data_IF_258813017643
#
_entry.id   IF_258813017643
#
_cell.length_a   1.000
_cell.length_b   1.000
_cell.length_c   1.000
_cell.angle_alpha   90.00
_cell.angle_beta   90.00
_cell.angle_gamma   90.00
#
_symmetry.space_group_name_H-M   'P 1'
#
loop_
_entity.id
_entity.type
_entity.pdbx_description
1 polymer ?
#
# COMPACT_ATOMS: atom_id res chain seq x y z
N UNK A 1 26.05 9.23 -29.53
CA UNK A 1 25.77 8.46 -29.45
C UNK A 1 24.45 8.97 -28.42
N UNK A 2 23.41 9.45 -29.27
CA UNK A 2 22.39 9.73 -27.98
C UNK A 2 21.36 9.72 -27.83
N UNK A 3 21.82 9.37 -26.16
CA UNK A 3 20.47 9.10 -24.58
C UNK A 3 19.18 9.93 -25.18
N UNK A 4 18.61 9.21 -26.08
CA UNK A 4 16.97 10.28 -26.04
C UNK A 4 16.72 10.23 -24.66
N UNK A 5 16.73 11.34 -23.64
CA UNK A 5 16.00 11.86 -22.63
C UNK A 5 14.24 11.35 -23.07
N UNK A 6 13.73 10.87 -22.91
CA UNK A 6 12.20 10.89 -22.92
C UNK A 6 11.68 11.16 -21.91
N UNK A 7 11.39 12.57 -21.68
CA UNK A 7 10.75 13.05 -20.47
C UNK A 7 9.33 12.60 -20.49
N UNK A 8 9.03 11.42 -19.64
CA UNK A 8 7.72 10.73 -19.19
C UNK A 8 7.17 11.90 -18.74
N UNK A 9 6.48 12.53 -18.79
CA UNK A 9 5.15 13.47 -18.76
C UNK A 9 4.87 12.83 -17.28
N UNK A 10 5.22 13.48 -16.32
CA UNK A 10 5.10 12.38 -14.75
C UNK A 10 3.61 12.86 -14.53
N UNK A 11 2.85 11.85 -15.11
CA UNK A 11 1.16 11.47 -14.72
C UNK A 11 1.13 10.94 -12.91
N UNK A 12 0.99 12.32 -12.28
CA UNK A 12 0.62 11.96 -10.61
C UNK A 12 0.27 10.74 -10.62
N UNK A 13 0.53 9.52 -10.05
CA UNK A 13 0.15 8.49 -9.20
C UNK A 13 -1.45 8.59 -8.87
N UNK A 14 -1.72 9.45 -8.45
CA UNK A 14 -2.96 9.71 -7.62
C UNK A 14 -3.87 10.08 -8.95
N UNK A 15 -3.25 10.21 -10.39
CA UNK A 15 -4.71 10.37 -11.26
C UNK A 15 -5.41 8.56 -11.24
N UNK A 16 -4.80 7.78 -11.52
CA UNK A 16 -5.45 6.76 -11.30
C UNK A 16 -6.87 6.43 -10.39
N UNK A 17 -7.15 7.42 -9.35
CA UNK A 17 -8.06 7.03 -8.68
C UNK A 17 -9.61 7.68 -9.62
N UNK A 18 -9.17 8.45 -10.43
CA UNK A 18 -10.27 8.97 -11.29
C UNK A 18 -11.24 7.58 -12.16
N UNK A 19 -10.49 6.14 -12.02
CA UNK A 19 -11.37 5.28 -12.31
C UNK A 19 -10.33 4.11 -11.97
N UNK A 20 -10.70 3.93 -10.55
CA UNK A 20 -9.75 2.93 -9.64
C UNK A 20 -9.90 1.53 -10.28
N UNK A 21 -8.58 0.86 -10.88
CA UNK A 21 -8.39 -0.29 -10.80
C UNK A 21 -6.84 -1.12 -9.92
N UNK A 22 -6.72 -0.62 -9.27
CA UNK A 22 -5.55 -0.96 -8.46
C UNK A 22 -5.99 -2.33 -7.88
N UNK A 23 -6.23 -3.60 -8.07
CA UNK A 23 -6.86 -4.78 -7.70
C UNK A 23 -7.52 -5.19 -8.79
N UNK A 24 -7.56 -6.48 -8.78
CA UNK A 24 -8.22 -7.69 -9.91
C UNK A 24 -9.91 -6.85 -9.40
N UNK A 25 -9.98 -6.60 -8.68
CA UNK A 25 -12.04 -6.17 -8.37
C UNK A 25 -12.04 -4.96 -9.19
N UNK A 26 -11.43 -3.75 -10.20
CA UNK A 26 -11.50 -3.42 -11.02
C UNK A 26 -12.99 -2.42 -11.29
N UNK A 27 -13.02 -1.71 -9.91
CA UNK A 27 -14.02 -1.41 -9.34
C UNK A 27 -14.91 -0.02 -10.24
N UNK A 28 -13.97 0.18 -10.69
CA UNK A 28 -14.01 1.72 -11.50
C UNK A 28 -14.45 2.79 -10.92
N UNK A 29 -14.28 2.71 -9.34
CA UNK A 29 -14.96 4.18 -8.56
C UNK A 29 -14.20 5.40 -8.73
N UNK A 30 -14.44 6.22 -8.98
CA UNK A 30 -13.84 7.98 -8.89
C UNK A 30 -13.79 8.35 -7.66
N UNK A 31 -12.93 8.00 -7.19
CA UNK A 31 -11.87 8.40 -5.58
C UNK A 31 -11.94 9.58 -5.89
N UNK A 32 -11.54 10.43 -6.83
CA UNK A 32 -11.41 12.24 -6.70
C UNK A 32 -12.80 12.57 -6.31
N UNK A 33 -13.65 12.33 -7.11
CA UNK A 33 -15.25 12.78 -6.36
C UNK A 33 -15.72 12.08 -5.31
N UNK A 34 -15.09 11.20 -4.47
CA UNK A 34 -15.83 11.04 -3.32
C UNK A 34 -16.22 9.54 -3.29
N UNK A 35 -16.50 8.83 -4.54
CA UNK A 35 -16.63 7.60 -5.09
C UNK A 35 -16.05 6.33 -4.00
N UNK A 36 -16.61 5.32 -3.42
CA UNK A 36 -15.60 4.39 -3.27
C UNK A 36 -16.52 2.82 -3.23
N UNK A 37 -15.20 2.22 -3.71
CA UNK A 37 -15.37 0.78 -4.48
C UNK A 37 -15.62 -0.27 -3.45
N UNK A 38 -15.43 -1.47 -3.59
CA UNK A 38 -15.35 -2.49 -2.56
C UNK A 38 -14.69 -2.11 -1.49
N UNK A 39 -13.65 -1.87 -1.58
CA UNK A 39 -12.42 -1.69 -0.18
C UNK A 39 -12.84 -0.12 0.40
N UNK A 40 -13.49 0.55 0.22
CA UNK A 40 -14.68 1.60 0.68
C UNK A 40 -12.78 2.86 0.68
N UNK A 41 -11.88 2.35 0.19
CA UNK A 41 -10.69 3.93 0.17
C UNK A 41 -10.99 4.70 -0.61
N UNK A 42 -11.02 6.18 0.01
CA UNK A 42 -10.91 7.38 -0.04
C UNK A 42 -9.98 7.85 -1.39
N UNK A 43 -10.04 9.08 -1.61
CA UNK A 43 -8.87 10.14 -1.92
C UNK A 43 -7.54 9.83 -1.31
N UNK A 44 -7.90 10.41 -0.05
CA UNK A 44 -7.08 10.55 0.98
C UNK A 44 -6.20 8.92 1.54
N UNK A 45 -5.33 8.98 1.98
CA UNK A 45 -5.07 7.59 2.36
C UNK A 45 -4.94 7.39 3.87
N UNK A 46 -6.19 6.44 4.26
CA UNK A 46 -6.59 6.30 5.60
C UNK A 46 -5.42 5.22 6.34
N UNK A 47 -4.79 5.94 7.42
CA UNK A 47 -3.55 5.09 8.49
C UNK A 47 -4.06 4.40 9.64
N UNK A 48 -4.15 3.65 9.80
CA UNK A 48 -4.41 3.13 11.18
C UNK A 48 -3.32 3.45 11.86
N UNK A 49 -2.39 3.20 11.98
CA UNK A 49 -1.14 2.81 12.72
C UNK A 49 0.31 3.41 12.29
N UNK A 50 0.71 4.30 12.73
CA UNK A 50 2.61 4.38 12.79
C UNK A 50 3.48 4.08 13.72
N UNK A 51 4.14 3.17 13.53
CA UNK A 51 5.06 2.51 14.70
C UNK A 51 6.29 1.44 14.46
N UNK A 52 7.34 1.70 15.11
CA UNK A 52 8.14 0.52 15.06
C UNK A 52 7.80 -0.89 15.91
N UNK A 53 7.71 -2.05 14.39
CA UNK A 53 7.04 -3.06 14.99
C UNK A 53 8.28 -4.04 14.73
N UNK A 54 9.00 -4.81 16.03
CA UNK A 54 9.43 -5.92 16.19
C UNK A 54 9.33 -7.31 15.59
N UNK A 55 7.92 -7.15 15.25
CA UNK A 55 7.63 -8.73 15.31
C UNK A 55 7.22 -8.86 13.83
N UNK A 56 7.92 -8.41 12.79
CA UNK A 56 7.77 -8.55 11.40
C UNK A 56 9.17 -9.87 11.22
N UNK A 57 9.02 -10.66 10.08
CA UNK A 57 9.82 -11.43 10.14
C UNK A 57 11.44 -11.01 10.02
N UNK A 58 12.18 -12.30 10.85
CA UNK A 58 13.68 -11.53 11.06
C UNK A 58 14.56 -10.65 10.35
N UNK A 59 14.16 -10.77 9.02
CA UNK A 59 15.17 -10.65 7.85
C UNK A 59 14.47 -8.44 7.87
N UNK A 60 13.33 -8.79 8.34
CA UNK A 60 12.75 -7.20 7.82
C UNK A 60 12.81 -6.52 8.85
N UNK A 61 12.61 -7.09 10.77
CA UNK A 61 12.75 -6.21 12.12
C UNK A 61 14.07 -6.38 12.19
N UNK A 62 15.02 -7.35 11.59
CA UNK A 62 16.23 -7.42 12.22
C UNK A 62 16.60 -6.77 13.72
N UNK A 63 17.44 -5.98 14.24
CA UNK A 63 17.88 -5.39 15.41
C UNK A 63 16.79 -3.67 16.19
N UNK A 64 16.60 -3.09 14.93
CA UNK A 64 15.84 -2.06 15.34
C UNK A 64 14.83 -1.96 14.81
N UNK A 65 13.98 -3.17 14.46
CA UNK A 65 12.77 -3.17 14.04
C UNK A 65 11.98 -2.41 12.65
N UNK A 66 11.45 -2.57 12.32
CA UNK A 66 10.45 -2.50 10.84
C UNK A 66 9.84 -1.16 11.10
N UNK A 67 9.54 -0.13 10.70
CA UNK A 67 8.83 1.20 10.49
C UNK A 67 7.48 0.86 9.54
N UNK A 68 6.11 0.71 10.60
CA UNK A 68 5.37 -0.29 9.77
C UNK A 68 4.47 0.77 9.78
N UNK A 69 3.72 1.35 8.48
CA UNK A 69 2.77 1.87 7.71
C UNK A 69 1.59 1.03 8.13
N UNK A 70 0.34 0.82 8.98
CA UNK A 70 -0.61 -0.11 8.75
C UNK A 70 -1.92 0.75 8.02
N UNK A 71 -2.16 0.68 6.88
CA UNK A 71 -3.48 0.80 5.97
C UNK A 71 -4.61 0.64 6.79
N UNK A 72 -5.52 1.40 6.90
CA UNK A 72 -7.03 0.98 6.93
C UNK A 72 -7.67 0.53 5.04
N UNK A 73 -9.02 -0.16 5.56
CA UNK A 73 -9.53 -1.02 4.44
C UNK A 73 -8.60 -1.93 4.13
N UNK A 74 -9.24 -2.60 2.53
CA UNK A 74 -8.50 -3.75 2.22
C UNK A 74 -9.36 -4.22 1.20
N UNK A 75 -9.00 -4.86 0.03
CA UNK A 75 -9.78 -5.32 -0.91
C UNK A 75 -10.45 -6.52 -0.89
N UNK A 76 -9.87 -7.34 -0.15
CA UNK A 76 -10.33 -8.94 0.49
C UNK A 76 -11.13 -8.75 2.24
N UNK A 77 -12.67 -9.53 1.69
CA UNK A 77 -12.98 -9.53 3.33
C UNK A 77 -13.00 -10.72 4.35
N UNK A 78 -11.67 -10.91 4.88
CA UNK A 78 -11.20 -12.38 4.98
C UNK A 78 -11.99 -12.44 6.41
N UNK A 79 -12.72 -13.94 6.49
CA UNK A 79 -13.76 -14.11 7.69
C UNK A 79 -12.54 -14.19 9.15
N UNK A 80 -11.32 -15.06 8.73
CA UNK A 80 -10.26 -14.78 9.78
C UNK A 80 -9.10 -13.74 9.83
N UNK A 81 -9.44 -12.67 9.95
CA UNK A 81 -8.39 -11.32 9.66
C UNK A 81 -8.28 -10.85 10.89
N UNK A 82 -7.42 -10.87 11.26
CA UNK A 82 -6.71 -10.60 12.61
C UNK A 82 -6.56 -8.73 12.67
N UNK A 83 -6.78 -8.49 11.61
CA UNK A 83 -6.80 -6.57 11.80
C UNK A 83 -8.19 -6.18 11.47
N UNK A 84 -9.26 -7.06 12.02
CA UNK A 84 -10.64 -6.44 11.20
C UNK A 84 -11.14 -5.50 11.61
N UNK A 85 -10.40 -5.02 12.27
CA UNK A 85 -10.99 -3.43 13.05
C UNK A 85 -10.79 -2.26 12.28
N UNK A 86 -9.45 -2.39 11.56
CA UNK A 86 -8.85 -1.77 10.55
C UNK A 86 -8.91 -2.38 8.67
N UNK A 87 -9.29 -3.17 8.95
CA UNK A 87 -9.57 -3.57 7.54
C UNK A 87 -10.96 -3.66 6.91
N UNK A 88 -11.90 -3.72 7.66
CA UNK A 88 -12.81 -3.67 7.75
C UNK A 88 -14.22 -2.36 7.69
N UNK A 89 -13.83 -2.50 9.31
CA UNK A 89 -14.38 -1.23 9.58
C UNK A 89 -13.80 0.09 9.09
N UNK A 90 -12.56 0.20 8.76
CA UNK A 90 -11.73 1.40 8.72
C UNK A 90 -10.93 2.67 9.37
N UNK A 91 -10.73 1.86 10.92
CA UNK A 91 -10.75 2.26 11.80
C UNK A 91 -9.31 2.97 11.80
N UNK A 92 -8.80 4.55 11.64
CA UNK A 92 -7.98 4.87 11.60
C UNK A 92 -8.26 6.42 11.22
N UNK A 93 -7.36 7.42 10.87
CA UNK A 93 -7.39 8.56 10.34
C UNK A 93 -6.71 8.92 9.28
N UNK A 94 -7.45 10.03 8.49
CA UNK A 94 -7.05 10.11 6.88
C UNK A 94 -5.76 10.99 6.71
N UNK A 95 -4.87 10.91 5.70
CA UNK A 95 -3.70 11.84 5.95
C UNK A 95 -3.44 11.90 4.25
N UNK A 96 -3.11 12.86 4.29
CA UNK A 96 -2.66 13.39 2.76
C UNK A 96 -1.18 13.03 2.42
N UNK A 97 -0.49 13.25 1.62
CA UNK A 97 0.48 12.48 1.08
C UNK A 97 2.23 13.10 1.58
N UNK A 98 1.71 14.76 1.94
CA UNK A 98 2.80 15.46 2.53
C UNK A 98 2.83 14.63 4.29
N UNK A 99 1.87 14.49 4.69
CA UNK A 99 1.83 14.06 6.18
C UNK A 99 2.41 12.55 6.08
N UNK A 100 2.11 11.48 5.24
CA UNK A 100 2.03 10.25 4.99
C UNK A 100 4.05 10.40 5.08
N UNK A 101 4.21 11.27 3.88
CA UNK A 101 5.72 11.27 4.02
C UNK A 101 6.45 11.75 5.02
N UNK A 102 5.75 12.87 5.81
CA UNK A 102 6.20 13.32 7.30
C UNK A 102 6.60 11.93 7.57
N UNK A 103 6.01 10.88 8.20
CA UNK A 103 5.71 10.01 9.17
C UNK A 103 6.95 8.73 8.61
N UNK A 104 6.98 8.82 6.99
CA UNK A 104 7.96 8.12 6.98
C UNK A 104 9.41 8.24 6.96
N UNK A 105 9.50 10.31 7.57
CA UNK A 105 10.76 10.67 7.72
C UNK A 105 11.09 10.05 9.10
N UNK A 106 9.90 10.53 9.77
CA UNK A 106 9.89 9.98 11.52
C UNK A 106 10.43 8.57 11.84
N UNK A 107 9.78 8.13 11.24
CA UNK A 107 10.27 6.87 11.27
C UNK A 107 12.03 6.11 10.73
N UNK A 108 12.32 6.90 9.92
CA UNK A 108 13.58 6.85 9.75
C UNK A 108 14.82 7.54 10.41
N UNK A 109 14.26 8.94 11.15
CA UNK A 109 14.67 9.43 12.32
C UNK A 109 15.06 8.89 13.44
N UNK A 110 13.82 7.51 13.90
CA UNK A 110 14.26 6.61 14.99
C UNK A 110 14.88 5.54 14.74
N UNK A 111 15.83 5.47 12.96
CA UNK A 111 16.48 4.71 13.36
C UNK A 111 16.20 3.36 12.82
N UNK A 112 14.89 2.93 12.45
CA UNK A 112 14.37 1.73 11.99
C UNK A 112 15.26 1.40 10.35
N UNK A 113 14.91 0.09 9.98
CA UNK A 113 15.79 -0.63 9.20
C UNK A 113 15.08 -0.73 7.82
N UNK A 114 13.89 -0.12 8.21
CA UNK A 114 12.94 0.01 6.53
C UNK A 114 12.03 0.48 7.21
N UNK A 115 10.94 1.02 6.22
CA UNK A 115 9.68 1.19 5.84
C UNK A 115 8.82 0.17 5.07
N UNK A 116 8.19 -0.37 6.38
CA UNK A 116 7.10 -1.57 5.74
C UNK A 116 5.24 -0.48 5.85
N UNK A 117 4.51 -0.98 4.59
CA UNK A 117 3.47 -0.60 4.21
C UNK A 117 2.94 -1.73 4.24
N UNK A 118 2.00 -1.86 4.97
CA UNK A 118 0.95 -2.98 5.56
C UNK A 118 -0.61 -2.96 4.67
N UNK A 119 -1.24 -3.53 3.87
CA UNK A 119 -2.09 -3.25 3.26
C UNK A 119 -2.54 -2.38 2.57
N UNK A 120 -1.55 -2.21 1.64
CA UNK A 120 -0.98 -1.03 1.02
C UNK A 120 -1.66 -0.94 -0.50
N UNK A 121 -2.47 -1.67 -1.07
CA UNK A 121 -3.12 -1.99 -2.41
C UNK A 121 -4.21 -1.04 -2.43
N UNK A 122 -4.88 -0.98 -1.58
CA UNK A 122 -5.90 0.19 -1.87
C UNK A 122 -5.68 1.90 -1.36
N UNK A 123 -4.22 1.99 -1.43
CA UNK A 123 -3.44 3.29 -1.24
C UNK A 123 -2.33 3.75 -1.86
N UNK A 124 -1.80 2.48 -2.84
CA UNK A 124 -0.65 2.99 -3.51
C UNK A 124 -0.31 3.90 -4.25
N UNK A 125 -1.32 4.22 -4.95
CA UNK A 125 -1.51 6.25 -5.56
C UNK A 125 -0.73 6.81 -4.79
N UNK A 126 -1.02 7.04 -3.19
CA UNK A 126 -0.70 8.09 -2.05
C UNK A 126 -0.06 7.41 -1.78
N UNK A 127 0.97 6.11 -1.07
CA UNK A 127 2.05 5.67 -1.08
C UNK A 127 3.24 5.72 -1.66
N UNK A 128 3.23 5.60 -3.10
CA UNK A 128 4.10 6.48 -4.24
C UNK A 128 4.08 7.68 -4.49
N UNK A 129 3.20 8.57 -3.83
CA UNK A 129 3.49 10.01 -3.76
C UNK A 129 3.98 10.44 -2.80
N UNK A 130 3.73 9.99 -1.30
CA UNK A 130 4.66 9.72 -0.02
C UNK A 130 5.96 9.59 -0.61
N UNK A 131 6.25 8.64 -1.01
CA UNK A 131 7.58 7.74 -1.37
C UNK A 131 8.44 8.60 -1.99
N UNK A 132 7.81 9.14 -3.14
CA UNK A 132 8.86 10.11 -3.79
C UNK A 132 8.61 11.22 -3.15
N UNK A 133 7.91 12.37 -2.59
CA UNK A 133 8.04 13.58 -1.46
C UNK A 133 9.12 13.02 -0.36
N UNK A 134 9.40 11.76 0.10
CA UNK A 134 10.19 11.50 1.24
C UNK A 134 11.72 11.30 1.00
N UNK A 135 11.68 10.60 -0.40
CA UNK A 135 12.97 10.62 -1.03
C UNK A 135 13.45 12.15 -1.51
N UNK A 136 12.69 12.88 -2.16
CA UNK A 136 13.02 14.18 -1.85
C UNK A 136 13.53 15.25 -1.05
N UNK A 137 13.02 14.32 0.34
CA UNK A 137 13.89 15.09 1.24
C UNK A 137 14.56 14.45 1.66
N UNK A 138 15.39 13.48 1.24
CA UNK A 138 16.58 12.76 2.19
C UNK A 138 16.43 11.11 2.47
N UNK A 139 14.72 10.66 2.17
CA UNK A 139 14.34 9.80 2.92
C UNK A 139 15.32 8.83 2.02
N UNK A 140 15.88 7.92 2.52
CA UNK A 140 16.94 6.95 2.26
C UNK A 140 16.62 4.46 2.44
N UNK A 141 15.93 4.93 3.65
CA UNK A 141 15.36 3.44 3.76
C UNK A 141 14.81 2.84 2.99
N UNK A 142 15.03 1.39 2.74
CA UNK A 142 14.18 0.54 1.93
C UNK A 142 12.53 0.23 1.97
N UNK A 143 11.71 0.56 0.96
CA UNK A 143 10.53 0.19 0.98
C UNK A 143 10.10 -1.14 1.06
N UNK A 144 9.33 -1.72 1.95
CA UNK A 144 8.39 -2.83 1.79
C UNK A 144 7.20 -2.49 1.50
N UNK A 145 6.61 -3.39 0.84
CA UNK A 145 5.29 -3.66 0.49
C UNK A 145 4.64 -5.08 0.71
N UNK A 146 3.83 -4.92 2.11
CA UNK A 146 3.41 -6.22 2.41
C UNK A 146 1.94 -5.98 1.80
N UNK A 147 1.58 -7.39 1.33
CA UNK A 147 0.63 -7.50 0.81
C UNK A 147 -0.01 -8.54 0.67
N UNK A 148 -1.69 -8.77 0.77
CA UNK A 148 -2.56 -9.73 0.79
C UNK A 148 -2.45 -10.74 -0.84
N UNK A 149 -1.42 -10.10 -1.50
CA UNK A 149 -1.59 -11.11 -3.20
C UNK A 149 -2.32 -10.66 -3.83
N UNK A 150 -3.36 -9.83 -3.77
CA UNK A 150 -5.02 -9.56 -4.32
C UNK A 150 -4.38 -8.23 -5.04
N UNK A 151 -3.39 -7.67 -6.10
CA UNK A 151 -3.05 -6.83 -6.22
C UNK A 151 -3.28 -7.09 -7.83
N UNK A 152 -3.37 -5.56 -8.87
CA UNK A 152 -3.29 -6.06 -10.09
C UNK A 152 -2.28 -5.80 -10.78
N UNK A 153 -1.76 -6.01 -11.90
CA UNK A 153 -0.12 -6.22 -12.34
C UNK A 153 -0.08 -4.73 -13.05
N UNK A 154 -0.84 -4.28 -13.16
CA UNK A 154 -0.51 -2.48 -13.88
C UNK A 154 0.15 -2.12 -12.56
N UNK A 155 -0.62 -2.13 -11.53
CA UNK A 155 -0.30 -1.82 -9.71
C UNK A 155 1.26 -2.20 -9.16
N UNK A 156 1.51 -3.37 -9.69
CA UNK A 156 2.77 -3.98 -9.70
C UNK A 156 3.89 -3.11 -10.01
N UNK A 157 3.66 -3.06 -11.26
CA UNK A 157 4.14 -2.24 -12.57
C UNK A 157 4.72 -0.71 -12.06
N UNK A 158 3.87 -0.13 -11.02
CA UNK A 158 3.80 1.27 -10.84
C UNK A 158 5.01 1.12 -9.48
N UNK A 159 5.20 0.30 -9.02
CA UNK A 159 5.83 0.15 -7.68
C UNK A 159 7.42 -0.55 -8.72
N UNK A 160 7.40 -0.34 -9.55
CA UNK A 160 8.83 -0.69 -10.13
C UNK A 160 9.77 0.23 -9.69
N UNK A 161 11.33 0.39 -9.30
CA UNK A 161 12.19 0.81 -8.77
C UNK A 161 11.65 2.22 -7.62
N UNK A 162 10.39 1.16 -7.03
CA UNK A 162 10.24 2.40 -5.57
C UNK A 162 10.24 1.17 -4.45
N UNK A 163 9.85 0.58 -4.44
CA UNK A 163 9.68 -1.18 -3.50
C UNK A 163 10.81 -1.79 -3.68
N UNK A 164 11.51 -1.74 -2.72
CA UNK A 164 12.89 -2.97 -2.34
C UNK A 164 12.59 -4.26 -2.10
N UNK A 165 11.45 -4.48 -1.47
CA UNK A 165 10.93 -5.88 -0.71
C UNK A 165 9.56 -6.04 -1.10
N UNK A 166 8.99 -7.52 -1.25
CA UNK A 166 7.54 -7.48 -0.94
C UNK A 166 7.71 -8.89 -0.38
N UNK A 167 6.60 -8.60 0.45
CA UNK A 167 5.95 -9.59 1.49
C UNK A 167 4.77 -10.16 0.75
N UNK A 168 4.13 -10.80 0.21
CA UNK A 168 3.02 -11.04 -0.22
C UNK A 168 2.88 -12.51 0.54
N UNK A 169 1.26 -12.30 1.33
CA UNK A 169 0.38 -13.69 1.56
C UNK A 169 0.38 -14.55 0.22
N UNK A 170 0.54 -16.22 0.02
CA UNK A 170 -0.15 -16.65 -0.62
C UNK A 170 -1.53 -17.55 0.95
N UNK A 171 -2.60 -16.27 0.45
CA UNK A 171 -3.54 -17.01 1.65
C UNK A 171 -4.56 -18.25 0.87
N UNK A 172 -4.20 -18.42 -0.51
CA UNK A 172 -5.86 -19.83 -0.89
C UNK A 172 -4.60 -20.23 -1.74
N UNK A 173 -5.16 -21.97 -2.15
CA UNK A 173 -4.69 -22.45 -3.40
C UNK A 173 -6.06 -22.77 -4.23
N UNK A 174 -7.35 -21.78 -4.19
CA UNK A 174 -8.02 -22.48 -4.83
C UNK A 174 -9.13 -20.96 -4.53
N UNK A 175 -9.96 -20.80 -6.31
CA UNK A 175 -10.62 -19.57 -6.26
C UNK A 175 -12.00 -19.85 -5.06
N UNK A 176 -12.66 -21.26 -5.15
CA UNK A 176 -13.88 -21.15 -3.87
C UNK A 176 -13.60 -20.63 -2.81
N UNK A 177 -12.46 -21.40 -2.24
CA UNK A 177 -11.61 -20.91 -0.52
C UNK A 177 -11.49 -19.82 -0.96
N UNK A 178 -11.26 -18.93 -1.77
CA UNK A 178 -10.87 -17.71 -1.59
C UNK A 178 -11.94 -16.86 -1.83
N UNK A 179 -12.87 -17.06 -2.71
CA UNK A 179 -14.36 -16.85 -2.72
C UNK A 179 -15.05 -16.59 -1.42
N UNK A 180 -15.34 -18.02 -0.37
CA UNK A 180 -15.80 -18.39 0.35
C UNK A 180 -15.15 -17.80 1.67
N UNK A 181 -14.08 -17.53 2.04
CA UNK A 181 -13.50 -16.69 3.10
C UNK A 181 -13.15 -15.88 2.66
N UNK A 182 -13.09 -14.81 1.67
CA UNK A 182 -12.31 -13.42 2.10
C UNK A 182 -13.39 -12.69 0.37
N UNK A 183 -14.30 -13.32 -0.42
CA UNK A 183 -15.08 -12.72 -1.25
C UNK A 183 -13.88 -12.33 -2.02
N UNK A 184 -13.58 -12.84 -2.47
CA UNK A 184 -12.19 -12.27 -3.86
C UNK A 184 -12.61 -14.14 -4.62
N UNK A 185 -13.01 -13.51 -5.88
CA UNK A 185 -13.38 -14.26 -7.03
C UNK A 185 -12.42 -14.93 -8.02
N UNK A 186 -11.37 -14.60 -8.21
CA UNK A 186 -9.96 -14.42 -9.01
C UNK A 186 -9.04 -14.53 -8.30
N UNK A 187 -8.51 -15.23 -7.03
CA UNK A 187 -7.42 -15.18 -6.05
C UNK A 187 -6.29 -15.36 -6.94
N UNK A 188 -6.37 -17.23 -7.59
CA UNK A 188 -5.39 -17.89 -8.19
C UNK A 188 -5.15 -17.10 -9.60
#
# INVERSE_FOLDING_TARGET
>A
MLISTIRKETISPLSSLSACRLCPRECGANRLEGERGFCRAGRLARVAAVSVHHGEEPPISGTRGSGTIFFSHCNMKCLFCQNYPISQYGNGREMDTETLAGEMLRLRERGVHNVNFVTPTPHVPQMLEAVLLARGKGFDLPVVYNTNGYDALETLALLDGVVDIYIPDAKYHSTELAYAASGTPDYS
#
